data_IF_226311294523
#
_entry.id   IF_226311294523
#
_cell.length_a   1.000
_cell.length_b   1.000
_cell.length_c   1.000
_cell.angle_alpha   90.00
_cell.angle_beta   90.00
_cell.angle_gamma   90.00
#
_symmetry.space_group_name_H-M   'P 1'
#
loop_
_entity.id
_entity.type
_entity.pdbx_description
1 polymer ?
#
# COMPACT_ATOMS: atom_id res chain seq x y z
N UNK A 1 41.16 -12.26 -5.39
CA UNK A 1 39.01 -13.01 -5.01
C UNK A 1 38.39 -11.82 -6.17
N UNK A 2 37.54 -12.43 -6.98
CA UNK A 2 37.15 -11.67 -8.30
C UNK A 2 36.14 -10.74 -7.58
N UNK A 3 36.18 -9.26 -8.07
CA UNK A 3 34.85 -8.64 -7.84
C UNK A 3 33.41 -9.10 -7.68
N UNK A 4 33.23 -10.67 -8.35
CA UNK A 4 31.89 -10.94 -8.63
C UNK A 4 31.71 -11.72 -7.22
N UNK A 5 33.14 -12.08 -7.10
CA UNK A 5 32.28 -13.34 -5.33
C UNK A 5 32.48 -12.02 -4.35
N UNK A 6 33.09 -11.22 -3.94
CA UNK A 6 32.43 -10.05 -2.97
C UNK A 6 31.45 -9.07 -3.30
N UNK A 7 30.65 -8.85 -4.67
CA UNK A 7 29.36 -8.71 -4.77
C UNK A 7 28.04 -9.66 -4.60
N UNK A 8 28.76 -10.82 -5.07
CA UNK A 8 27.59 -12.04 -4.59
C UNK A 8 27.49 -11.90 -2.92
N UNK A 9 28.48 -12.48 -2.02
CA UNK A 9 28.63 -11.81 -0.24
C UNK A 9 27.72 -10.76 -0.37
N UNK A 10 27.73 -9.71 -0.88
CA UNK A 10 27.25 -8.59 -0.09
C UNK A 10 25.75 -8.89 -0.23
N UNK A 11 25.59 -9.60 -1.72
CA UNK A 11 24.23 -9.61 -1.91
C UNK A 11 23.52 -10.44 -1.11
N UNK A 12 24.03 -11.84 -0.73
CA UNK A 12 23.47 -12.63 0.09
C UNK A 12 23.36 -11.95 1.60
N UNK A 13 24.55 -10.57 1.93
CA UNK A 13 24.31 -9.96 3.48
C UNK A 13 22.95 -9.20 3.40
N UNK A 14 22.94 -8.64 2.50
CA UNK A 14 22.02 -8.33 2.03
C UNK A 14 20.53 -8.90 2.58
N UNK A 15 20.11 -9.99 1.73
CA UNK A 15 18.87 -11.11 1.96
C UNK A 15 18.83 -11.49 3.68
N UNK A 16 20.20 -11.78 4.16
CA UNK A 16 19.86 -11.82 5.45
C UNK A 16 19.79 -11.05 6.39
N UNK A 17 20.12 -9.55 6.16
CA UNK A 17 19.90 -8.34 6.64
C UNK A 17 17.97 -8.05 6.71
N UNK A 18 17.74 -7.92 5.04
CA UNK A 18 15.93 -8.07 5.13
C UNK A 18 15.17 -9.21 5.94
N UNK A 19 16.05 -10.39 5.87
CA UNK A 19 15.17 -11.47 6.48
C UNK A 19 14.54 -11.00 7.91
N UNK A 20 15.97 -10.87 8.98
CA UNK A 20 16.24 -10.17 10.17
C UNK A 20 15.03 -9.31 10.37
N UNK A 21 15.27 -8.22 9.68
CA UNK A 21 14.49 -7.00 9.17
C UNK A 21 12.79 -7.20 9.37
N UNK A 22 12.35 -8.24 8.59
CA UNK A 22 11.16 -8.94 8.26
C UNK A 22 10.74 -8.94 9.47
N UNK A 23 11.31 -10.34 10.16
CA UNK A 23 10.98 -11.04 11.14
C UNK A 23 10.87 -9.80 12.80
N UNK A 24 11.77 -8.74 12.72
CA UNK A 24 11.83 -8.05 13.71
C UNK A 24 10.35 -7.23 13.69
N UNK A 25 10.27 -6.62 12.52
CA UNK A 25 8.48 -6.08 11.71
C UNK A 25 7.27 -7.13 12.32
N UNK A 26 7.59 -7.96 12.03
CA UNK A 26 6.59 -8.73 12.64
C UNK A 26 6.27 -9.30 13.95
N UNK A 27 7.09 -9.03 14.83
CA UNK A 27 7.18 -9.21 16.28
C UNK A 27 6.76 -7.33 16.83
N UNK A 28 6.87 -6.60 16.10
CA UNK A 28 6.33 -4.90 16.55
C UNK A 28 4.66 -5.24 16.03
N UNK A 29 4.61 -5.91 15.00
CA UNK A 29 2.92 -5.48 14.06
C UNK A 29 2.50 -6.77 15.46
N UNK A 30 2.76 -7.72 15.89
CA UNK A 30 1.74 -8.71 17.02
C UNK A 30 1.67 -7.85 18.49
N UNK A 31 3.23 -6.99 18.47
CA UNK A 31 2.62 -5.92 20.00
C UNK A 31 1.48 -5.06 19.46
N UNK A 32 1.64 -4.57 18.16
CA UNK A 32 0.58 -3.53 17.49
C UNK A 32 -0.95 -3.99 17.83
N UNK A 33 -0.82 -5.47 17.43
CA UNK A 33 -2.19 -6.27 17.34
C UNK A 33 -2.65 -6.67 18.85
N UNK A 34 -1.67 -6.88 19.68
CA UNK A 34 -2.38 -7.10 21.52
C UNK A 34 -2.58 -5.87 21.77
N UNK A 35 -2.29 -4.40 21.27
CA UNK A 35 -2.79 -3.19 22.02
C UNK A 35 -3.96 -2.89 21.31
N UNK A 36 -4.15 -3.66 20.11
CA UNK A 36 -5.50 -2.93 19.36
C UNK A 36 -7.11 -3.75 20.02
N UNK A 37 -6.22 -4.82 20.24
CA UNK A 37 -7.46 -5.76 20.81
C UNK A 37 -7.73 -5.60 22.25
N UNK A 38 -6.69 -5.31 23.01
CA UNK A 38 -6.80 -4.99 24.38
C UNK A 38 -7.05 -3.73 24.94
N UNK A 39 -6.99 -2.63 24.05
CA UNK A 39 -6.96 -1.55 24.09
C UNK A 39 -7.61 -0.64 23.14
N UNK A 40 -8.38 -1.16 22.24
CA UNK A 40 -9.14 -0.75 21.01
C UNK A 40 -7.66 0.79 20.57
N UNK A 41 -6.83 0.57 20.51
CA UNK A 41 -5.86 1.53 20.55
C UNK A 41 -5.14 0.88 19.27
N UNK A 42 -5.11 1.81 17.86
CA UNK A 42 -4.32 1.26 17.06
C UNK A 42 -3.53 2.49 16.15
N UNK A 43 -3.02 3.64 17.36
CA UNK A 43 -1.93 4.05 16.92
C UNK A 43 -0.39 3.75 17.08
N UNK A 44 -0.14 2.84 17.44
CA UNK A 44 0.94 1.67 17.11
C UNK A 44 1.15 1.57 15.77
N UNK A 45 0.12 1.08 15.24
CA UNK A 45 -0.28 0.72 13.94
C UNK A 45 0.32 1.69 12.90
N UNK A 46 -0.41 3.04 13.24
CA UNK A 46 -0.07 4.65 12.28
C UNK A 46 1.74 4.79 12.30
N UNK A 47 1.96 4.55 13.23
CA UNK A 47 3.66 5.27 14.21
C UNK A 47 4.63 3.77 13.23
N UNK A 48 4.02 2.33 13.31
CA UNK A 48 5.20 1.37 12.42
C UNK A 48 4.95 2.20 11.38
N UNK A 49 3.93 2.26 10.46
CA UNK A 49 3.75 2.64 8.96
C UNK A 49 4.57 3.66 8.50
N UNK A 50 4.46 4.57 9.56
CA UNK A 50 5.23 6.22 9.18
C UNK A 50 7.03 5.80 9.23
N UNK A 51 7.25 4.97 10.21
CA UNK A 51 8.96 4.72 10.28
C UNK A 51 9.28 4.00 9.29
N UNK A 52 8.55 3.03 8.76
CA UNK A 52 8.99 1.85 7.77
C UNK A 52 8.77 2.06 6.17
N UNK A 53 9.13 4.04 5.92
CA UNK A 53 9.23 3.97 4.76
C UNK A 53 9.56 3.45 4.10
N UNK A 54 9.91 2.88 2.38
CA UNK A 54 10.40 2.18 1.96
C UNK A 54 10.03 0.52 1.43
N UNK A 55 9.61 -0.02 2.78
CA UNK A 55 9.54 -1.24 2.90
C UNK A 55 7.56 -1.36 1.38
N UNK A 56 7.17 -2.58 1.19
CA UNK A 56 5.71 -2.91 0.88
C UNK A 56 4.64 -2.54 1.52
N UNK A 57 4.27 -0.72 2.09
CA UNK A 57 3.47 -0.37 2.75
C UNK A 57 2.05 -0.76 2.18
N UNK A 58 2.01 -1.39 1.24
CA UNK A 58 0.32 -1.80 0.91
C UNK A 58 0.15 -3.31 1.45
N UNK A 59 1.15 -4.40 1.14
CA UNK A 59 1.61 -5.77 2.17
C UNK A 59 0.93 -5.87 3.50
N UNK A 60 1.70 -4.01 4.59
CA UNK A 60 1.39 -4.10 5.95
C UNK A 60 0.27 -3.66 6.26
N UNK A 61 -0.23 -2.91 5.58
CA UNK A 61 -1.53 -1.70 5.54
C UNK A 61 -2.98 -3.43 5.68
N UNK A 62 -2.39 -4.21 4.26
CA UNK A 62 -3.36 -5.53 4.06
C UNK A 62 -3.40 -6.20 5.18
N UNK A 63 -2.31 -6.04 5.56
CA UNK A 63 -1.75 -7.63 6.78
C UNK A 63 -2.64 -6.96 7.80
N UNK A 64 -2.40 -5.81 8.17
CA UNK A 64 -3.12 -5.02 9.62
C UNK A 64 -4.51 -4.83 9.55
N UNK A 65 -5.46 -4.94 8.16
CA UNK A 65 -6.64 -5.16 8.37
C UNK A 65 -7.05 -6.13 8.00
N UNK A 66 -6.45 -7.44 7.63
CA UNK A 66 -6.47 -8.71 7.96
C UNK A 66 -6.93 -9.55 9.11
N UNK A 67 -6.01 -8.70 10.04
CA UNK A 67 -5.79 -9.96 11.22
C UNK A 67 -5.88 -9.06 12.57
N UNK A 68 -6.54 -7.87 12.44
CA UNK A 68 -6.34 -6.27 13.75
C UNK A 68 -8.00 -6.18 13.49
N UNK A 69 -8.28 -5.26 14.51
CA UNK A 69 -9.41 -4.60 14.32
C UNK A 69 -8.73 -3.00 14.17
N UNK A 70 -8.60 -2.69 13.17
CA UNK A 70 -7.69 -1.51 12.54
C UNK A 70 -8.25 -1.16 11.00
N UNK A 71 -8.34 -0.18 10.24
CA UNK A 71 -8.55 0.28 8.93
C UNK A 71 -7.86 1.54 8.75
N UNK A 72 -7.37 1.51 7.57
CA UNK A 72 -6.72 2.52 6.73
C UNK A 72 -6.94 3.34 6.26
N UNK A 73 -7.32 4.80 7.10
CA UNK A 73 -7.61 5.86 6.09
C UNK A 73 -6.56 6.63 5.53
N UNK A 74 -6.92 6.54 4.03
CA UNK A 74 -6.22 6.86 3.38
C UNK A 74 -5.72 8.93 3.21
N UNK A 75 -7.30 9.54 3.33
CA UNK A 75 -7.17 10.94 3.41
C UNK A 75 -6.42 11.17 4.86
N UNK A 76 -6.44 10.77 5.82
CA UNK A 76 -6.00 11.10 6.66
C UNK A 76 -4.50 10.45 7.32
N UNK A 77 -4.12 9.61 6.52
CA UNK A 77 -2.72 8.28 6.47
C UNK A 77 -2.38 8.07 7.51
N UNK A 78 -3.75 7.82 8.50
CA UNK A 78 -3.58 6.65 9.51
C UNK A 78 -4.76 5.77 9.68
N UNK A 79 -4.33 4.45 10.61
CA UNK A 79 -5.56 3.92 11.30
C UNK A 79 -6.20 4.59 11.82
N UNK A 80 -7.70 3.50 12.02
CA UNK A 80 -8.77 3.58 13.34
C UNK A 80 -9.38 2.37 13.37
N UNK A 81 -9.86 2.78 14.21
CA UNK A 81 -10.23 1.41 15.55
C UNK A 81 -10.93 0.69 14.55
N UNK A 82 -11.54 -0.39 14.11
CA UNK A 82 -12.96 -1.60 13.60
C UNK A 82 -13.36 -1.81 14.53
N UNK A 83 -14.55 -1.11 14.93
CA UNK A 83 -15.24 -2.22 15.73
C UNK A 83 -16.00 -3.06 15.51
N UNK A 84 -16.00 -3.52 14.22
CA UNK A 84 -17.25 -4.17 13.51
C UNK A 84 -16.10 -5.65 13.26
N UNK A 85 -14.37 -5.52 13.34
CA UNK A 85 -14.22 -6.48 12.93
C UNK A 85 -13.99 -8.08 13.88
N UNK A 86 -14.49 -9.10 13.45
CA UNK A 86 -14.70 -9.90 13.68
C UNK A 86 -13.16 -11.33 13.88
N UNK A 87 -13.31 -11.55 15.01
CA UNK A 87 -11.62 -11.64 15.65
C UNK A 87 -11.18 -11.87 17.26
N UNK A 88 -10.12 -12.34 17.42
CA UNK A 88 -9.37 -12.67 18.62
C UNK A 88 -7.87 -12.79 18.65
N UNK A 89 -7.46 -12.14 19.58
CA UNK A 89 -5.86 -12.05 19.76
C UNK A 89 -5.09 -13.25 19.48
N UNK A 90 -4.67 -13.93 18.45
CA UNK A 90 -3.64 -15.02 18.47
C UNK A 90 -2.52 -14.71 18.14
N UNK A 91 -1.75 -14.65 19.06
CA UNK A 91 -0.23 -14.17 18.44
C UNK A 91 0.60 -15.40 17.69
N UNK A 92 0.13 -16.69 18.00
CA UNK A 92 0.67 -18.02 17.31
C UNK A 92 0.09 -17.36 15.84
N UNK A 93 -1.10 -17.40 15.43
CA UNK A 93 -1.72 -17.42 14.56
C UNK A 93 -0.84 -16.04 13.54
N UNK A 94 -1.16 -15.02 14.30
CA UNK A 94 -0.16 -13.96 13.74
C UNK A 94 0.76 -14.24 13.71
N UNK A 95 2.11 -15.17 14.38
CA UNK A 95 3.45 -15.21 14.05
C UNK A 95 3.37 -16.19 12.65
N UNK A 96 2.09 -17.11 12.40
CA UNK A 96 2.44 -17.91 11.36
C UNK A 96 2.24 -17.52 9.96
N UNK A 97 1.31 -16.13 9.68
CA UNK A 97 0.72 -15.56 8.79
C UNK A 97 1.55 -14.34 8.23
N UNK A 98 2.90 -14.29 8.32
CA UNK A 98 3.79 -13.31 7.93
C UNK A 98 3.40 -11.97 6.85
N UNK A 99 3.58 -10.73 7.49
CA UNK A 99 3.08 -9.57 6.21
C UNK A 99 3.76 -9.98 5.56
N UNK A 100 5.18 -9.99 4.81
CA UNK A 100 5.44 -9.78 3.89
C UNK A 100 5.40 -11.34 2.82
N UNK A 101 4.49 -11.97 2.98
CA UNK A 101 4.07 -13.27 2.08
C UNK A 101 2.97 -12.36 1.14
N UNK A 102 2.16 -11.46 1.88
CA UNK A 102 1.25 -10.16 1.05
C UNK A 102 1.73 -9.79 -0.09
N UNK A 103 3.34 -9.39 -0.03
CA UNK A 103 3.48 -8.55 -0.81
C UNK A 103 3.86 -8.94 -2.44
N UNK A 104 3.53 -8.12 -3.76
CA UNK A 104 3.26 -8.96 -4.29
C UNK A 104 4.77 -9.78 -5.02
N UNK A 105 5.01 -10.88 -5.67
CA UNK A 105 6.34 -11.15 -5.97
C UNK A 105 6.50 -10.88 -7.48
N UNK A 106 7.83 -10.27 -7.81
CA UNK A 106 8.21 -9.82 -8.54
C UNK A 106 7.83 -9.81 -10.11
N UNK A 107 7.60 -11.27 -10.50
CA UNK A 107 6.69 -12.09 -11.82
C UNK A 107 5.68 -11.27 -11.89
N UNK A 108 4.91 -10.88 -10.75
CA UNK A 108 3.30 -10.32 -10.62
C UNK A 108 3.24 -9.00 -10.95
N UNK A 109 4.85 -8.24 -10.41
CA UNK A 109 4.86 -6.90 -10.70
C UNK A 109 5.33 -6.79 -11.95
N UNK A 110 5.95 -7.53 -12.94
CA UNK A 110 6.17 -7.67 -13.83
C UNK A 110 5.35 -7.63 -15.14
N UNK A 111 4.06 -8.40 -14.87
CA UNK A 111 3.08 -8.70 -15.65
C UNK A 111 2.04 -8.10 -15.12
N UNK A 112 1.92 -7.55 -13.82
CA UNK A 112 0.04 -6.71 -13.53
C UNK A 112 0.19 -5.20 -14.31
N UNK A 113 -0.51 -5.07 -15.28
CA UNK A 113 -1.18 -3.75 -15.50
C UNK A 113 -2.28 -3.42 -14.67
N UNK A 114 -1.91 -2.08 -13.86
CA UNK A 114 -3.32 -1.43 -13.23
C UNK A 114 -3.60 -0.79 -14.29
N UNK A 115 -4.46 -0.87 -14.67
CA UNK A 115 -5.58 -0.42 -15.61
C UNK A 115 -6.55 0.83 -14.61
N UNK A 116 -7.07 1.07 -13.64
CA UNK A 116 -7.35 2.23 -12.90
C UNK A 116 -5.91 3.29 -12.53
N UNK A 117 -4.96 2.62 -12.32
CA UNK A 117 -3.93 3.82 -12.27
C UNK A 117 -3.31 4.33 -14.06
N UNK A 118 -3.17 3.63 -14.77
CA UNK A 118 -2.92 4.24 -15.87
C UNK A 118 -4.72 5.06 -16.83
N UNK A 119 -5.59 4.61 -16.43
CA UNK A 119 -7.15 5.50 -16.77
C UNK A 119 -6.68 6.63 -15.78
N UNK A 120 -6.25 6.43 -14.79
CA UNK A 120 -6.00 7.93 -14.00
C UNK A 120 -5.21 8.87 -13.80
N UNK A 121 -3.89 8.47 -14.42
CA UNK A 121 -2.77 8.82 -15.33
C UNK A 121 -3.11 9.66 -16.64
N UNK A 122 -4.05 9.08 -17.21
CA UNK A 122 -4.73 9.42 -19.08
C UNK A 122 -5.43 10.56 -18.04
N UNK A 123 -6.24 10.13 -17.23
CA UNK A 123 -7.38 11.62 -16.97
C UNK A 123 -6.86 12.92 -17.05
N UNK A 124 -5.69 12.71 -15.86
CA UNK A 124 -4.90 13.74 -15.41
C UNK A 124 -4.15 14.79 -16.29
N UNK A 125 -3.62 13.75 -17.58
CA UNK A 125 -2.73 14.10 -18.50
C UNK A 125 -3.69 15.01 -19.36
N UNK A 126 -4.93 14.41 -19.67
CA UNK A 126 -5.83 14.82 -20.20
C UNK A 126 -6.79 16.15 -19.77
N UNK A 127 -6.78 16.46 -18.42
CA UNK A 127 -6.92 17.54 -17.52
C UNK A 127 -5.65 18.90 -17.51
N UNK A 128 -4.68 18.31 -17.74
CA UNK A 128 -3.90 19.44 -17.75
C UNK A 128 -3.64 20.02 -19.16
N UNK A 129 -3.89 18.88 -20.38
CA UNK A 129 -4.05 19.25 -21.24
C UNK A 129 -4.64 20.17 -22.22
N UNK A 130 -5.87 20.35 -21.28
CA UNK A 130 -7.47 20.96 -21.41
C UNK A 130 -7.52 22.49 -20.60
N UNK A 131 -6.63 22.20 -19.45
CA UNK A 131 -5.97 23.78 -18.56
C UNK A 131 -5.00 24.44 -19.41
N UNK A 132 -4.55 24.11 -20.73
CA UNK A 132 -3.97 24.93 -21.49
C UNK A 132 -4.40 25.83 -21.80
N UNK A 133 -3.70 27.26 -22.23
CA UNK A 133 -3.22 28.06 -22.97
C UNK A 133 -3.12 28.47 -24.16
N UNK A 134 -2.95 28.57 -25.40
CA UNK A 134 -2.60 28.89 -26.68
C UNK A 134 -2.65 30.15 -26.51
N UNK A 135 -1.80 31.27 -26.89
CA UNK A 135 -2.11 32.24 -27.48
C UNK A 135 -2.89 33.16 -26.24
N UNK A 136 -3.16 33.36 -25.18
CA UNK A 136 -3.85 33.25 -23.96
C UNK A 136 -5.37 33.03 -24.11
N UNK A 137 -5.39 31.94 -25.34
CA UNK A 137 -7.01 32.16 -25.13
C UNK A 137 -7.24 30.14 -24.58
N UNK A 138 -8.29 29.67 -23.52
CA UNK A 138 -8.25 28.25 -23.59
C UNK A 138 -8.01 27.65 -24.71
N UNK A 139 -7.67 26.54 -24.49
CA UNK A 139 -7.54 24.98 -26.01
C UNK A 139 -9.32 24.56 -25.35
N UNK A 140 -9.63 24.90 -26.59
CA UNK A 140 -11.27 24.25 -27.34
C UNK A 140 -10.92 22.62 -26.73
N UNK A 141 -11.96 21.97 -26.30
CA UNK A 141 -11.94 20.63 -26.09
C UNK A 141 -12.84 20.03 -26.57
N UNK A 142 -12.78 19.02 -27.60
CA UNK A 142 -14.01 18.17 -28.02
C UNK A 142 -14.06 17.51 -27.47
N UNK A 143 -15.01 17.32 -26.85
CA UNK A 143 -15.88 15.75 -26.72
C UNK A 143 -15.39 15.86 -25.07
N UNK A 144 -15.71 16.89 -24.43
CA UNK A 144 -14.98 17.21 -23.08
C UNK A 144 -16.04 16.04 -22.35
N UNK A 145 -17.50 15.38 -22.76
CA UNK A 145 -17.87 14.85 -21.43
C UNK A 145 -17.36 13.42 -21.61
N UNK A 146 -16.42 12.82 -22.28
CA UNK A 146 -15.88 11.57 -22.51
C UNK A 146 -14.68 11.70 -21.35
N UNK A 147 -13.91 12.49 -20.87
CA UNK A 147 -13.04 12.87 -19.50
C UNK A 147 -14.06 12.62 -18.19
N UNK A 148 -15.32 13.28 -18.56
CA UNK A 148 -16.43 13.31 -17.25
C UNK A 148 -16.35 12.00 -16.66
N UNK A 149 -16.81 10.82 -18.10
CA UNK A 149 -17.24 9.36 -17.81
C UNK A 149 -16.67 8.76 -17.44
N UNK A 150 -15.27 8.74 -17.60
CA UNK A 150 -14.09 7.88 -17.78
C UNK A 150 -13.33 8.39 -16.13
N UNK A 151 -13.58 9.41 -15.68
CA UNK A 151 -13.96 9.92 -14.20
C UNK A 151 -14.49 9.48 -12.92
N UNK A 152 -15.97 9.16 -13.82
CA UNK A 152 -17.28 8.61 -13.17
C UNK A 152 -16.80 6.95 -13.02
N UNK A 153 -16.65 6.51 -14.24
CA UNK A 153 -15.62 4.65 -14.47
C UNK A 153 -14.85 4.62 -13.29
N UNK A 154 -13.58 5.19 -13.01
CA UNK A 154 -12.46 5.10 -12.31
C UNK A 154 -12.62 5.63 -10.90
N UNK A 155 -13.84 6.40 -10.39
CA UNK A 155 -14.67 6.73 -9.30
C UNK A 155 -14.55 5.89 -8.75
N UNK A 156 -16.52 4.69 -9.48
CA UNK A 156 -16.96 3.91 -9.12
C UNK A 156 -16.27 2.56 -8.82
N UNK A 157 -15.08 2.64 -9.49
CA UNK A 157 -14.11 0.92 -9.18
C UNK A 157 -13.50 1.23 -7.73
N UNK A 158 -12.89 2.57 -7.79
CA UNK A 158 -12.16 2.91 -6.44
C UNK A 158 -12.96 2.92 -4.99
N UNK A 159 -14.42 3.07 -5.51
CA UNK A 159 -15.15 2.74 -3.90
C UNK A 159 -15.69 1.55 -4.12
N UNK A 160 -15.90 0.62 -5.20
CA UNK A 160 -16.40 -0.42 -5.17
C UNK A 160 -15.31 -1.56 -4.33
N UNK A 161 -14.12 -1.31 -4.61
CA UNK A 161 -12.91 -1.84 -3.86
C UNK A 161 -12.73 -1.50 -2.55
N UNK A 162 -13.81 -0.91 -1.68
CA UNK A 162 -13.72 -1.02 -0.24
C UNK A 162 -14.78 -1.74 0.15
#
# INVERSE_FOLDING_TARGET
MSDVKKLNAQIDNLGKRTAKWRDDVQLVLIQCAQHAFDGSNVDPCTRLVKVLHGSDMTALIRWIEAHMPAYWVKAENKFKFNKSFQGEYDAITLMASPWWELAKKAKEVSSSLDMLDSLRHFIKRMEKEASREIDGKPVTVEHAELLTKLSAIANDKEYDAK
#
